data_IF_853893662074
#
_entry.id   IF_853893662074
#
_cell.length_a   1.000
_cell.length_b   1.000
_cell.length_c   1.000
_cell.angle_alpha   90.00
_cell.angle_beta   90.00
_cell.angle_gamma   90.00
#
_symmetry.space_group_name_H-M   'P 1'
#
loop_
_entity.id
_entity.type
_entity.pdbx_description
1 polymer ?
#
# COMPACT_ATOMS: atom_id res chain seq x y z
N UNK A 1 -16.62 -10.37 0.79
CA UNK A 1 -15.76 -10.45 1.62
C UNK A 1 -15.41 -9.72 2.61
N UNK A 2 -15.67 -10.35 3.90
CA UNK A 2 -14.96 -9.17 4.74
C UNK A 2 -13.58 -9.09 4.80
N UNK A 3 -12.90 -7.53 4.24
CA UNK A 3 -11.34 -7.91 4.30
C UNK A 3 -11.28 -7.73 5.82
N UNK A 4 -10.22 -7.75 6.64
CA UNK A 4 -9.62 -7.61 7.27
C UNK A 4 -9.17 -6.56 7.88
N UNK A 5 -10.08 -5.21 8.66
CA UNK A 5 -9.72 -3.63 8.84
C UNK A 5 -8.90 -3.57 10.06
N UNK A 6 -7.86 -3.22 10.43
CA UNK A 6 -6.97 -2.76 11.59
C UNK A 6 -7.15 -0.95 12.06
N UNK A 7 -7.57 -1.04 12.98
CA UNK A 7 -7.70 0.36 13.30
C UNK A 7 -6.77 0.56 14.89
N UNK A 8 -6.27 2.40 14.57
CA UNK A 8 -4.93 2.73 15.60
C UNK A 8 -5.98 4.07 15.90
N UNK A 9 -5.36 5.06 16.71
CA UNK A 9 -5.47 6.17 17.04
C UNK A 9 -5.80 6.89 15.91
N UNK A 10 -5.05 7.14 14.37
CA UNK A 10 -5.03 7.86 13.65
C UNK A 10 -5.12 6.96 12.33
N UNK A 11 -5.23 6.20 12.25
CA UNK A 11 -4.68 5.11 11.29
C UNK A 11 -6.24 4.48 10.98
N UNK A 12 -6.18 3.76 9.59
CA UNK A 12 -7.04 2.33 9.58
C UNK A 12 -5.97 1.94 8.61
N UNK A 13 -6.17 0.19 8.22
CA UNK A 13 -5.46 -0.54 7.17
C UNK A 13 -6.49 -0.97 6.69
N UNK A 14 -6.67 -0.79 5.42
CA UNK A 14 -7.62 -1.86 4.89
C UNK A 14 -7.56 -2.17 3.72
N UNK A 15 -8.08 -3.26 2.82
CA UNK A 15 -7.83 -3.43 1.55
C UNK A 15 -7.70 -2.17 0.43
N UNK A 16 -6.66 -2.68 -0.45
CA UNK A 16 -6.95 -1.53 -1.67
C UNK A 16 -8.16 -1.25 -2.22
N UNK A 17 -8.57 -0.51 -2.80
CA UNK A 17 -9.83 -0.16 -3.97
C UNK A 17 -9.36 0.72 -5.26
N UNK A 18 -9.77 0.37 -6.22
CA UNK A 18 -9.29 0.96 -7.58
C UNK A 18 -9.46 2.51 -7.08
N UNK A 19 -10.59 2.77 -6.50
CA UNK A 19 -10.88 4.59 -6.31
C UNK A 19 -9.75 4.93 -5.42
N UNK A 20 -8.81 4.35 -4.93
CA UNK A 20 -7.07 5.13 -4.25
C UNK A 20 -6.30 5.45 -5.25
N UNK A 21 -6.69 5.29 -6.44
CA UNK A 21 -5.57 5.47 -7.59
C UNK A 21 -4.98 6.63 -7.44
N UNK A 22 -6.13 7.98 -7.31
CA UNK A 22 -5.92 9.21 -7.28
C UNK A 22 -4.75 9.37 -6.55
N UNK A 23 -4.86 9.31 -4.85
CA UNK A 23 -4.26 9.34 -3.83
C UNK A 23 -2.91 8.22 -3.92
N UNK A 24 -3.16 7.17 -4.50
CA UNK A 24 -2.28 6.13 -4.98
C UNK A 24 -0.50 7.68 -5.71
N UNK A 25 -1.25 7.66 -7.00
CA UNK A 25 -0.35 8.37 -7.46
C UNK A 25 0.36 9.50 -7.20
N UNK A 26 -0.73 10.54 -6.08
CA UNK A 26 -0.21 11.65 -5.38
C UNK A 26 1.47 11.21 -4.71
N UNK A 27 1.38 10.29 -4.21
CA UNK A 27 2.58 9.85 -3.77
C UNK A 27 3.49 8.69 -4.50
N UNK A 28 3.28 8.49 -5.59
CA UNK A 28 3.81 7.27 -5.50
C UNK A 28 4.64 7.45 -7.08
N UNK A 29 4.65 8.67 -7.48
CA UNK A 29 5.27 9.23 -8.30
C UNK A 29 6.75 10.04 -7.98
N UNK A 30 7.09 10.42 -6.97
CA UNK A 30 7.65 10.82 -6.09
C UNK A 30 9.23 10.05 -5.94
N UNK A 31 10.09 10.03 -6.45
CA UNK A 31 11.31 8.91 -6.96
C UNK A 31 11.93 8.95 -5.43
N UNK A 32 11.26 9.61 -4.19
CA UNK A 32 11.99 8.89 -2.88
C UNK A 32 10.69 7.61 -2.34
N UNK A 33 10.12 7.57 -3.51
CA UNK A 33 8.78 6.40 -2.56
C UNK A 33 9.03 4.96 -3.29
N UNK A 34 8.60 4.88 -4.34
CA UNK A 34 9.12 3.65 -4.77
C UNK A 34 10.04 3.37 -5.36
N UNK A 35 11.32 3.74 -6.00
CA UNK A 35 12.63 3.26 -6.32
C UNK A 35 13.55 2.74 -5.09
N UNK A 36 13.53 3.03 -3.64
CA UNK A 36 13.85 2.70 -2.49
C UNK A 36 13.15 1.48 -2.13
N UNK A 37 11.75 0.73 -2.45
CA UNK A 37 10.78 -0.12 -2.54
C UNK A 37 11.36 -0.80 -3.45
N UNK A 38 11.87 -0.83 -4.62
CA UNK A 38 12.09 -1.92 -5.48
C UNK A 38 11.43 -1.77 -6.83
N UNK A 39 10.58 -0.35 -6.85
CA UNK A 39 9.81 -0.49 -7.77
C UNK A 39 9.64 0.98 -8.65
N UNK A 40 9.20 1.15 -10.41
CA UNK A 40 9.65 2.44 -10.30
C UNK A 40 8.48 3.59 -10.30
N UNK A 41 8.41 4.68 -10.23
CA UNK A 41 8.06 5.62 -10.24
C UNK A 41 6.31 5.43 -10.65
N UNK A 42 5.10 5.93 -10.42
CA UNK A 42 4.01 5.70 -11.12
C UNK A 42 4.42 6.92 -11.59
N UNK A 43 3.76 6.78 -13.11
CA UNK A 43 3.64 7.54 -14.16
C UNK A 43 2.30 8.15 -14.59
N UNK A 44 0.81 7.90 -14.19
CA UNK A 44 -0.25 8.30 -14.42
C UNK A 44 -1.25 7.63 -13.21
N UNK A 45 -2.28 7.96 -12.88
CA UNK A 45 -3.61 8.22 -12.01
C UNK A 45 -3.99 6.63 -12.71
N UNK A 46 -4.11 6.16 -13.90
CA UNK A 46 -4.37 4.93 -14.56
C UNK A 46 -3.11 3.78 -14.07
N UNK A 47 -2.04 4.24 -14.24
CA UNK A 47 -0.89 3.11 -13.70
C UNK A 47 -1.02 2.97 -12.46
N UNK A 48 -1.13 3.72 -11.49
CA UNK A 48 -1.46 3.36 -10.02
C UNK A 48 -3.16 2.41 -9.74
N UNK A 49 -3.93 2.84 -10.86
CA UNK A 49 -4.99 1.94 -11.04
C UNK A 49 -5.19 0.32 -11.34
N UNK A 50 -3.33 0.37 -12.39
CA UNK A 50 -2.82 -1.33 -12.93
C UNK A 50 -2.49 -1.86 -11.63
N UNK A 51 -1.22 -1.12 -10.80
CA UNK A 51 -0.23 -1.38 -10.18
C UNK A 51 -1.55 -2.08 -8.53
N UNK A 52 -2.41 -1.07 -8.32
CA UNK A 52 -3.26 -1.22 -7.44
C UNK A 52 -4.06 -2.92 -7.96
N UNK A 53 -4.82 -3.06 -9.03
CA UNK A 53 -4.95 -4.44 -9.08
C UNK A 53 -4.36 -5.37 -9.79
N UNK A 54 -3.04 -5.25 -9.91
CA UNK A 54 -2.11 -6.28 -10.09
C UNK A 54 -1.52 -6.51 -8.62
N UNK A 55 -0.93 -5.86 -7.77
CA UNK A 55 0.32 -5.80 -7.06
C UNK A 55 -0.34 -5.57 -4.91
N UNK A 56 -1.36 -4.53 -5.04
CA UNK A 56 -1.88 -4.40 -3.81
C UNK A 56 -3.26 -4.79 -3.72
N UNK A 57 -3.76 -4.93 -3.94
CA UNK A 57 -5.15 -5.93 -3.94
C UNK A 57 -5.29 -7.34 -3.92
N UNK A 58 -4.05 -7.61 -2.59
CA UNK A 58 -3.76 -9.21 -2.50
C UNK A 58 -3.94 -9.24 -0.84
N UNK A 59 -4.37 -10.69 -0.32
CA UNK A 59 -4.29 -10.96 1.05
C UNK A 59 -3.20 -10.26 1.39
N UNK A 60 -3.50 -9.63 2.94
CA UNK A 60 -2.54 -9.39 3.52
C UNK A 60 -1.65 -8.13 3.16
N UNK A 61 -2.22 -6.96 2.15
CA UNK A 61 -1.66 -5.78 1.51
C UNK A 61 -3.01 -4.96 1.92
N UNK A 62 -2.67 -3.51 2.38
CA UNK A 62 -3.52 -2.20 3.09
C UNK A 62 -2.94 -1.41 2.62
N UNK A 63 -3.77 -0.47 2.32
CA UNK A 63 -3.65 1.22 2.56
C UNK A 63 -3.78 1.34 3.47
N UNK A 64 -2.76 2.45 4.00
CA UNK A 64 -2.45 3.23 5.14
C UNK A 64 -3.24 4.43 5.33
N UNK A 65 -4.70 4.66 5.91
CA UNK A 65 -5.52 5.28 5.34
C UNK A 65 -5.61 6.11 6.81
N UNK A 66 -5.29 7.59 6.43
CA UNK A 66 -5.55 8.45 7.75
C UNK A 66 -7.07 9.35 8.11
N UNK A 67 -7.34 8.61 9.13
CA UNK A 67 -8.67 9.34 9.84
C UNK A 67 -8.88 10.37 9.33
N UNK A 68 -8.46 11.40 9.48
CA UNK A 68 -8.44 13.08 8.96
C UNK A 68 -9.23 13.05 8.07
N UNK A 69 -8.77 12.45 6.85
CA UNK A 69 -8.71 12.87 5.64
C UNK A 69 -9.62 11.24 4.99
N UNK A 70 -9.65 10.52 5.52
CA UNK A 70 -9.91 9.33 4.78
C UNK A 70 -9.06 8.80 3.70
N UNK A 71 -8.24 9.16 3.52
CA UNK A 71 -7.57 9.09 2.32
C UNK A 71 -6.39 8.15 2.32
N UNK A 72 -6.12 7.56 1.93
CA UNK A 72 -4.21 6.65 1.67
C UNK A 72 -3.33 7.41 1.90
N UNK A 73 -2.37 7.44 2.81
CA UNK A 73 -1.54 7.52 2.48
C UNK A 73 0.64 7.02 2.41
N UNK A 74 -0.22 5.84 2.17
CA UNK A 74 0.70 4.73 2.22
C UNK A 74 -0.11 3.38 1.83
N UNK A 75 1.05 2.54 1.73
CA UNK A 75 0.99 0.71 1.98
C UNK A 75 1.68 0.17 3.10
N UNK A 76 0.74 -0.88 3.98
CA UNK A 76 2.00 -1.83 4.37
C UNK A 76 1.48 -3.44 4.06
N UNK A 77 2.44 -4.33 3.92
CA UNK A 77 2.06 -5.84 3.83
C UNK A 77 2.72 -6.77 4.07
N UNK A 78 2.71 -7.60 4.66
CA UNK A 78 2.91 -8.99 5.39
C UNK A 78 2.54 -10.18 4.14
N UNK A 79 3.97 -10.38 3.13
CA UNK A 79 4.24 -11.57 2.58
C UNK A 79 4.87 -12.66 2.79
N UNK A 80 4.65 -13.58 2.69
CA UNK A 80 5.31 -15.36 2.97
C UNK A 80 6.07 -14.98 1.23
N UNK A 81 6.79 -15.10 1.46
CA UNK A 81 7.77 -15.28 -0.34
C UNK A 81 9.00 -15.91 0.70
N UNK A 82 10.22 -15.85 -0.20
CA UNK A 82 11.87 -16.54 -0.04
C UNK A 82 12.37 -15.71 1.09
N UNK A 83 12.11 -14.90 1.19
CA UNK A 83 12.63 -13.84 2.67
C UNK A 83 12.24 -14.74 4.00
N UNK A 84 10.70 -15.46 3.89
CA UNK A 84 9.78 -15.81 5.33
C UNK A 84 9.69 -17.72 4.80
N UNK A 85 10.71 -18.19 4.71
CA UNK A 85 10.46 -20.01 4.42
C UNK A 85 9.40 -20.44 5.64
N UNK A 86 9.89 -20.08 6.83
CA UNK A 86 8.76 -21.10 7.55
C UNK A 86 7.60 -20.25 7.53
N UNK A 87 6.48 -20.60 8.31
CA UNK A 87 5.27 -20.89 8.45
C UNK A 87 4.95 -19.96 8.73
N UNK A 88 5.63 -19.65 10.19
CA UNK A 88 5.52 -18.79 11.21
C UNK A 88 6.60 -17.53 11.01
N UNK A 89 6.83 -17.04 10.09
CA UNK A 89 7.61 -16.31 9.48
C UNK A 89 6.71 -15.44 8.52
N UNK A 90 6.96 -13.83 7.87
CA UNK A 90 7.00 -12.97 7.55
C UNK A 90 7.32 -11.79 7.18
N UNK A 91 7.52 -11.94 5.58
CA UNK A 91 8.48 -10.29 5.43
C UNK A 91 7.49 -9.29 5.30
N UNK A 92 7.34 -8.15 6.22
CA UNK A 92 6.81 -7.25 6.27
C UNK A 92 7.69 -6.14 5.21
N UNK A 93 6.48 -5.52 4.78
CA UNK A 93 7.09 -4.31 3.63
C UNK A 93 6.36 -3.05 3.79
N UNK A 94 6.45 -1.99 3.56
CA UNK A 94 6.05 -0.72 3.75
C UNK A 94 6.53 0.66 2.45
N UNK A 95 5.25 1.22 2.45
CA UNK A 95 6.16 2.68 1.70
C UNK A 95 4.88 3.90 2.65
N UNK A 96 5.25 5.18 2.61
CA UNK A 96 4.73 6.29 2.85
C UNK A 96 4.90 7.50 2.16
N UNK A 97 3.78 8.18 1.36
CA UNK A 97 4.09 9.42 0.90
C UNK A 97 4.88 10.33 1.95
N UNK A 98 5.90 11.29 1.36
CA UNK A 98 6.75 12.03 1.71
C UNK A 98 6.59 12.97 3.17
N UNK A 99 4.92 13.10 2.93
CA UNK A 99 4.47 14.45 4.30
C UNK A 99 4.54 13.95 5.44
N UNK A 100 4.55 12.16 5.12
CA UNK A 100 3.73 11.68 6.58
C UNK A 100 5.33 10.80 7.44
#
# INVERSE_FOLDING_TARGET
MNGMMLETERLILRPWEETDAEECYKYAKDPRVGPIAGWPVHTSEEDSRQVIRDALMVPETYAIVLKETGLPIGSIGLHHNDLAEKEDEAELGYWLGVEY
#
